data_IF_460161406461
#
_entry.id   IF_460161406461
#
_cell.length_a   1.000
_cell.length_b   1.000
_cell.length_c   1.000
_cell.angle_alpha   90.00
_cell.angle_beta   90.00
_cell.angle_gamma   90.00
#
_symmetry.space_group_name_H-M   'P 1'
#
loop_
_entity.id
_entity.type
_entity.pdbx_description
1 polymer ?
#
# COMPACT_ATOMS: atom_id res chain seq x y z
N UNK A 1 -18.43 12.56 -27.00
CA UNK A 1 -18.36 11.67 -25.88
C UNK A 1 -19.00 10.46 -25.80
N UNK A 2 -18.09 9.28 -26.14
CA UNK A 2 -18.66 8.29 -26.05
C UNK A 2 -17.98 6.91 -24.88
N UNK A 3 -17.02 7.82 -24.23
CA UNK A 3 -16.13 6.88 -23.29
C UNK A 3 -16.67 6.43 -22.19
N UNK A 4 -17.59 7.53 -21.79
CA UNK A 4 -18.05 7.51 -20.27
C UNK A 4 -19.32 6.55 -20.18
N UNK A 5 -19.84 6.34 -20.81
CA UNK A 5 -21.33 5.13 -21.27
C UNK A 5 -20.88 3.37 -20.82
N UNK A 6 -19.31 3.28 -21.21
CA UNK A 6 -19.27 2.08 -21.18
C UNK A 6 -18.48 1.62 -19.45
N UNK A 7 -18.31 2.28 -18.72
CA UNK A 7 -17.76 2.08 -17.55
C UNK A 7 -19.32 1.94 -16.70
N UNK A 8 -20.00 2.50 -17.05
CA UNK A 8 -21.65 3.04 -16.29
C UNK A 8 -22.65 1.60 -16.43
N UNK A 9 -21.73 1.36 -18.11
CA UNK A 9 -22.88 0.24 -18.57
C UNK A 9 -22.14 -1.48 -17.68
N UNK A 10 -20.95 -1.57 -17.85
CA UNK A 10 -20.36 -2.71 -16.79
C UNK A 10 -20.55 -2.47 -15.63
N UNK A 11 -20.30 -1.38 -14.48
CA UNK A 11 -20.99 -1.35 -13.40
C UNK A 11 -22.37 -1.63 -13.08
N UNK A 12 -23.15 -0.94 -14.08
CA UNK A 12 -24.46 -1.70 -14.23
C UNK A 12 -25.19 -3.05 -14.29
N UNK A 13 -24.22 -3.38 -15.12
CA UNK A 13 -24.79 -5.42 -15.80
C UNK A 13 -23.97 -5.66 -14.27
N UNK A 14 -22.84 -5.72 -13.78
CA UNK A 14 -22.24 -6.33 -12.33
C UNK A 14 -23.41 -6.41 -11.44
N UNK A 15 -24.04 -5.13 -11.17
CA UNK A 15 -24.97 -5.26 -10.29
C UNK A 15 -26.29 -5.15 -10.05
N UNK A 16 -26.37 -5.58 -11.66
CA UNK A 16 -27.63 -6.35 -11.64
C UNK A 16 -27.57 -7.87 -11.58
N UNK A 17 -26.86 -8.69 -12.11
CA UNK A 17 -26.65 -10.06 -12.04
C UNK A 17 -26.29 -10.52 -11.05
N UNK A 18 -27.14 -11.07 -10.18
CA UNK A 18 -26.96 -11.80 -8.23
C UNK A 18 -25.50 -12.35 -8.71
N UNK A 19 -24.93 -13.35 -9.60
CA UNK A 19 -23.86 -14.15 -9.94
C UNK A 19 -22.57 -13.24 -10.08
N UNK A 20 -22.57 -12.06 -11.23
CA UNK A 20 -21.45 -11.07 -11.38
C UNK A 20 -21.05 -10.33 -9.98
N UNK A 21 -22.25 -9.76 -8.89
CA UNK A 21 -22.37 -8.88 -7.86
C UNK A 21 -21.89 -9.64 -6.51
N UNK A 22 -22.06 -10.94 -6.81
CA UNK A 22 -21.28 -11.78 -5.59
C UNK A 22 -19.70 -11.89 -5.68
N UNK A 23 -19.40 -12.28 -7.38
CA UNK A 23 -17.94 -11.99 -7.43
C UNK A 23 -17.75 -11.44 -7.39
N UNK A 24 -17.92 -9.90 -7.76
CA UNK A 24 -17.38 -8.51 -7.73
C UNK A 24 -17.27 -8.24 -5.83
N UNK A 25 -18.14 -8.97 -5.26
CA UNK A 25 -17.89 -8.68 -3.70
C UNK A 25 -16.78 -9.68 -3.26
N UNK A 26 -17.04 -10.93 -3.88
CA UNK A 26 -15.62 -11.56 -3.16
C UNK A 26 -14.18 -11.15 -3.66
N UNK A 27 -14.00 -10.29 -5.06
CA UNK A 27 -13.04 -9.92 -5.50
C UNK A 27 -12.28 -8.58 -4.79
N UNK A 28 -13.28 -7.77 -4.38
CA UNK A 28 -13.37 -6.77 -3.51
C UNK A 28 -12.30 -6.84 -2.11
N UNK A 29 -13.38 -7.74 -1.34
CA UNK A 29 -12.63 -8.16 -0.27
C UNK A 29 -11.64 -8.67 -0.27
N UNK A 30 -11.13 -9.85 -0.98
CA UNK A 30 -9.69 -10.37 -1.27
C UNK A 30 -8.82 -9.32 -1.46
N UNK A 31 -8.92 -8.02 -2.35
CA UNK A 31 -8.12 -6.86 -2.29
C UNK A 31 -8.10 -6.12 -1.43
N UNK A 32 -9.00 -5.91 -0.35
CA UNK A 32 -8.78 -5.28 1.01
C UNK A 32 -8.19 -6.26 2.11
N UNK A 33 -8.15 -7.98 1.79
CA UNK A 33 -7.91 -8.55 2.68
C UNK A 33 -6.15 -8.73 2.66
N UNK A 34 -6.11 -8.70 0.91
CA UNK A 34 -4.16 -8.49 0.48
C UNK A 34 -3.36 -7.30 1.17
N UNK A 35 -4.30 -5.70 1.39
CA UNK A 35 -3.82 -4.48 2.10
C UNK A 35 -3.52 -5.11 3.12
N UNK A 36 -4.62 -5.61 3.92
CA UNK A 36 -4.36 -5.54 5.45
C UNK A 36 -3.55 -6.72 5.81
N UNK A 37 -3.05 -7.60 4.84
CA UNK A 37 -1.73 -8.33 5.09
C UNK A 37 -0.73 -7.63 4.78
N UNK A 38 -0.41 -6.40 3.58
CA UNK A 38 0.82 -5.85 3.47
C UNK A 38 0.87 -4.94 4.90
N UNK A 39 -0.44 -4.46 5.51
CA UNK A 39 0.21 -3.87 6.62
C UNK A 39 0.80 -4.53 7.37
N UNK A 40 0.12 -5.95 8.18
CA UNK A 40 0.86 -6.35 9.32
C UNK A 40 2.05 -6.83 9.06
N UNK A 41 2.53 -6.97 7.64
CA UNK A 41 4.09 -7.55 7.17
C UNK A 41 5.10 -6.53 7.15
N UNK A 42 4.22 -4.99 6.87
CA UNK A 42 5.29 -4.27 7.07
C UNK A 42 5.82 -3.82 8.26
N UNK A 43 4.44 -3.21 8.96
CA UNK A 43 4.84 -3.35 10.72
C UNK A 43 5.59 -4.24 11.32
N UNK A 44 5.22 -5.63 11.24
CA UNK A 44 6.44 -6.53 11.62
C UNK A 44 7.44 -7.03 11.67
N UNK A 45 7.95 -6.52 9.89
CA UNK A 45 9.61 -6.49 9.91
C UNK A 45 9.99 -4.97 10.03
N UNK A 46 9.29 -3.89 10.09
CA UNK A 46 9.69 -2.51 10.44
C UNK A 46 10.49 -2.50 11.97
N UNK A 47 9.50 -3.35 13.05
CA UNK A 47 9.88 -3.70 14.41
C UNK A 47 10.81 -4.91 14.67
N UNK A 48 10.56 -6.17 13.63
CA UNK A 48 11.50 -6.88 13.73
C UNK A 48 13.06 -6.48 13.70
N UNK A 49 13.13 -5.71 12.64
CA UNK A 49 14.46 -4.58 11.95
C UNK A 49 14.91 -3.64 13.23
N UNK A 50 14.17 -3.58 14.37
CA UNK A 50 14.47 -2.56 15.26
C UNK A 50 14.28 -0.84 14.73
N UNK A 51 13.30 -1.07 13.60
CA UNK A 51 13.31 0.30 12.72
C UNK A 51 13.13 1.86 14.18
N UNK A 52 13.82 2.84 14.07
CA UNK A 52 13.53 4.17 14.70
C UNK A 52 12.16 4.32 14.74
N UNK A 53 10.93 5.10 15.75
CA UNK A 53 10.36 5.42 15.63
C UNK A 53 8.91 4.72 15.97
N UNK A 54 7.79 5.39 16.26
CA UNK A 54 6.44 4.31 16.37
C UNK A 54 5.65 3.97 14.66
N UNK A 55 5.83 2.74 14.29
CA UNK A 55 5.14 1.94 13.26
C UNK A 55 3.61 1.78 13.26
N UNK A 56 2.90 1.63 14.84
CA UNK A 56 1.82 1.36 14.98
C UNK A 56 0.46 2.10 14.62
N UNK A 57 0.84 3.14 13.57
CA UNK A 57 -0.30 3.37 12.52
C UNK A 57 -0.51 2.75 11.43
N UNK A 58 0.75 2.05 11.28
CA UNK A 58 0.46 1.33 9.72
C UNK A 58 -0.81 0.56 9.94
N UNK A 59 -0.93 -0.43 11.02
CA UNK A 59 -1.87 -1.41 11.34
C UNK A 59 -3.41 -0.43 11.24
N UNK A 60 -3.50 0.83 12.25
CA UNK A 60 -4.40 1.87 12.63
C UNK A 60 -4.99 2.00 11.28
N UNK A 61 -4.60 2.37 10.43
CA UNK A 61 -4.72 3.44 9.21
C UNK A 61 -5.71 2.34 8.57
N UNK A 62 -7.02 2.94 7.70
CA UNK A 62 -7.61 2.00 6.78
C UNK A 62 -7.74 2.83 5.36
N UNK A 63 -7.65 1.64 4.30
CA UNK A 63 -7.52 1.99 2.96
C UNK A 63 -6.02 1.83 2.27
N UNK A 64 -6.25 1.84 1.01
CA UNK A 64 -5.03 1.95 -0.02
C UNK A 64 -3.80 2.81 0.46
N UNK A 65 -3.92 3.65 1.18
CA UNK A 65 -2.77 4.41 1.46
C UNK A 65 -2.45 4.75 2.98
N UNK A 66 -1.25 4.45 3.17
CA UNK A 66 -0.34 4.90 4.68
C UNK A 66 0.44 6.15 4.67
N UNK A 67 0.19 6.60 5.42
CA UNK A 67 1.32 7.43 6.04
C UNK A 67 2.40 6.85 6.78
N UNK A 68 3.59 6.68 6.57
CA UNK A 68 4.70 6.31 6.75
C UNK A 68 5.51 7.16 8.22
N UNK A 69 4.91 8.35 8.03
CA UNK A 69 5.80 8.99 9.00
C UNK A 69 7.68 9.68 8.36
N UNK A 70 7.56 9.01 7.26
CA UNK A 70 8.95 9.62 6.30
C UNK A 70 9.03 10.90 6.48
N UNK A 71 10.10 11.73 6.65
CA UNK A 71 10.79 12.87 6.55
C UNK A 71 11.05 13.18 4.94
N UNK A 72 10.97 14.23 4.14
CA UNK A 72 11.01 14.59 2.56
C UNK A 72 12.30 13.96 2.41
N UNK A 73 13.82 14.18 2.81
CA UNK A 73 14.92 13.65 2.78
C UNK A 73 15.10 12.25 3.16
N UNK A 74 14.49 11.70 3.71
CA UNK A 74 14.16 10.13 4.09
C UNK A 74 13.19 9.58 2.71
N UNK A 75 12.29 10.06 1.95
CA UNK A 75 11.63 9.95 1.07
C UNK A 75 12.40 10.14 -0.12
N UNK A 76 13.29 11.14 -0.47
CA UNK A 76 14.31 11.12 -1.37
C UNK A 76 15.34 10.43 -1.68
N UNK A 77 15.98 10.02 -0.48
CA UNK A 77 16.95 9.41 -0.28
C UNK A 77 16.67 7.98 -0.65
N UNK A 78 14.97 7.20 -0.67
CA UNK A 78 14.45 6.01 -0.93
C UNK A 78 14.13 6.37 -2.62
N UNK A 79 14.06 7.19 -2.94
CA UNK A 79 13.61 7.44 -4.28
C UNK A 79 15.42 7.15 -5.24
N UNK A 80 16.01 7.84 -4.80
CA UNK A 80 17.38 8.27 -5.65
C UNK A 80 18.33 6.96 -5.35
N UNK A 81 18.07 6.05 -4.24
CA UNK A 81 18.78 5.28 -3.70
C UNK A 81 18.27 3.92 -3.60
N UNK A 82 17.09 3.70 -3.64
CA UNK A 82 16.35 2.48 -3.77
C UNK A 82 15.18 2.36 -4.69
N UNK A 83 15.23 2.89 -5.44
CA UNK A 83 14.17 3.27 -6.34
C UNK A 83 12.88 3.15 -6.19
N UNK A 84 12.73 3.44 -4.95
CA UNK A 84 11.23 3.67 -4.44
C UNK A 84 10.19 4.76 -4.31
N UNK A 85 9.23 4.90 -4.66
CA UNK A 85 8.62 6.48 -5.12
C UNK A 85 7.74 6.60 -4.22
N UNK A 86 7.28 7.30 -3.43
CA UNK A 86 6.06 7.44 -2.69
C UNK A 86 6.54 9.20 -2.66
N UNK A 87 4.60 9.80 -2.10
CA UNK A 87 5.17 11.47 -1.89
C UNK A 87 5.72 11.95 -1.32
N UNK A 88 6.47 13.27 -1.12
CA UNK A 88 7.11 13.59 -0.35
C UNK A 88 6.46 14.13 1.37
N UNK A 89 5.21 13.85 1.15
CA UNK A 89 4.60 13.48 3.00
C UNK A 89 4.89 12.57 3.48
N UNK A 90 5.85 11.45 3.13
CA UNK A 90 5.56 9.74 3.10
C UNK A 90 4.37 9.19 3.11
N UNK A 91 3.72 9.31 2.08
CA UNK A 91 2.06 8.51 2.03
C UNK A 91 2.72 7.53 0.94
N UNK A 92 2.63 6.52 1.23
CA UNK A 92 2.54 5.25 0.26
C UNK A 92 0.98 4.36 -0.01
N UNK A 93 1.44 4.04 -1.41
CA UNK A 93 0.10 3.32 -2.33
C UNK A 93 0.55 1.88 -1.28
N UNK A 94 -0.08 0.97 -0.49
CA UNK A 94 -0.30 -0.22 0.16
C UNK A 94 -0.47 -1.22 -0.70
N UNK A 95 -1.42 -0.81 -2.15
CA UNK A 95 -1.92 -1.78 -2.89
C UNK A 95 -0.66 -1.86 -4.33
N UNK A 96 0.34 -1.06 -3.91
CA UNK A 96 1.77 -1.84 -5.28
C UNK A 96 2.70 -2.51 -4.06
N UNK A 97 2.59 -2.69 -2.54
CA UNK A 97 3.06 -3.46 -1.88
C UNK A 97 2.46 -5.07 -1.91
N UNK A 98 3.35 -5.83 -2.33
CA UNK A 98 3.33 -7.17 -2.64
C UNK A 98 4.11 -8.79 -1.75
N UNK A 99 3.72 -9.47 -1.79
CA UNK A 99 4.69 -11.02 -0.77
C UNK A 99 6.25 -10.49 -1.64
N UNK A 100 6.13 -10.47 -2.35
CA UNK A 100 8.08 -10.38 -3.75
C UNK A 100 8.29 -9.09 -3.27
N UNK A 101 7.91 -7.21 -2.70
CA UNK A 101 8.50 -6.79 -2.76
C UNK A 101 8.60 -5.81 -1.28
N UNK A 102 7.62 -6.41 -0.74
CA UNK A 102 7.43 -5.97 1.02
C UNK A 102 8.39 -6.21 1.95
N UNK A 103 9.76 -6.89 1.64
CA UNK A 103 10.79 -7.52 2.42
C UNK A 103 11.74 -6.32 2.09
N UNK A 104 11.77 -6.16 0.84
CA UNK A 104 12.71 -4.78 -0.08
C UNK A 104 12.77 -3.67 0.38
N UNK A 105 10.66 -3.53 0.48
CA UNK A 105 10.46 -2.15 0.66
C UNK A 105 10.98 -1.94 2.48
N UNK A 106 10.30 -2.97 2.99
CA UNK A 106 10.76 -2.59 4.76
C UNK A 106 12.11 -2.51 5.39
N UNK A 107 13.32 -3.08 4.31
CA UNK A 107 14.57 -2.99 4.50
C UNK A 107 15.14 -1.70 3.99
N UNK A 108 14.76 -1.38 3.06
CA UNK A 108 14.70 0.28 2.51
C UNK A 108 14.28 1.08 3.01
N UNK A 109 13.24 0.87 3.53
CA UNK A 109 13.08 2.12 5.03
C UNK A 109 13.74 2.16 6.05
N UNK A 110 13.85 1.15 6.70
CA UNK A 110 14.53 1.18 7.94
C UNK A 110 15.77 2.00 8.01
N UNK A 111 16.77 1.49 6.61
CA UNK A 111 17.91 1.70 5.98
C UNK A 111 18.07 3.35 6.19
N UNK A 112 16.56 4.09 5.29
CA UNK A 112 16.55 5.60 5.21
C UNK A 112 15.99 6.06 6.76
N UNK A 113 15.33 5.09 7.57
CA UNK A 113 15.52 5.82 8.82
C UNK A 113 16.74 5.56 10.04
N UNK A 114 17.88 5.03 9.19
CA UNK A 114 18.93 4.86 10.35
C UNK A 114 20.12 5.69 9.25
N UNK A 115 19.75 5.99 8.31
CA UNK A 115 21.03 7.04 7.73
C UNK A 115 21.59 6.05 7.05
N UNK A 116 21.70 4.52 6.54
CA UNK A 116 22.50 3.91 5.97
C UNK A 116 22.20 3.42 4.72
N UNK A 117 21.31 4.25 4.02
CA UNK A 117 21.00 4.26 2.59
C UNK A 117 21.68 4.59 1.67
#
# INVERSE_FOLDING_TARGET
HPFHLHGARIASTILRDEQLYKLWESEVKHMADRIIQMRDRLYDNLVGQNTPGEWSHIKKQIGMFSFTGLTQPQTKALAEKAHIYMTADGRISMAGLNGNNIDYFSESVSKAVKGDL
#
